data_IF_817191473374
#
_entry.id   IF_817191473374
#
_cell.length_a   1.000
_cell.length_b   1.000
_cell.length_c   1.000
_cell.angle_alpha   90.00
_cell.angle_beta   90.00
_cell.angle_gamma   90.00
#
_symmetry.space_group_name_H-M   'P 1'
#
loop_
_entity.id
_entity.type
_entity.pdbx_description
1 polymer ?
#
# COMPACT_ATOMS: atom_id res chain seq x y z
N UNK A 1 7.49 -29.85 -12.51
CA UNK A 1 7.71 -28.56 -12.31
C UNK A 1 8.36 -28.24 -10.41
N UNK A 2 9.53 -29.10 -10.16
CA UNK A 2 10.19 -28.79 -8.74
C UNK A 2 10.31 -27.73 -8.06
N UNK A 3 9.68 -27.41 -7.26
CA UNK A 3 10.24 -26.40 -6.27
C UNK A 3 11.82 -26.90 -5.22
N UNK A 4 12.29 -26.22 -5.03
CA UNK A 4 14.18 -26.08 -4.64
C UNK A 4 13.33 -25.01 -3.37
N UNK A 5 12.57 -25.92 -2.48
CA UNK A 5 13.10 -24.85 -1.13
C UNK A 5 14.91 -24.59 -0.68
N UNK A 6 15.70 -23.93 -0.48
CA UNK A 6 16.90 -24.14 -0.19
C UNK A 6 17.15 -23.77 1.31
N UNK A 7 17.59 -24.62 1.91
CA UNK A 7 17.96 -24.59 3.38
C UNK A 7 18.91 -23.62 3.46
N UNK A 8 18.50 -23.21 4.80
CA UNK A 8 19.95 -21.78 5.29
C UNK A 8 21.09 -22.97 6.02
N UNK A 9 22.13 -23.12 5.59
CA UNK A 9 23.44 -23.29 5.72
C UNK A 9 24.90 -22.53 5.55
N UNK A 10 25.42 -22.12 6.63
CA UNK A 10 26.55 -21.14 6.86
C UNK A 10 27.44 -21.12 5.78
N UNK A 11 27.15 -20.34 4.83
CA UNK A 11 28.84 -20.12 4.01
C UNK A 11 28.50 -18.56 4.09
N UNK A 12 30.13 -17.81 4.33
CA UNK A 12 30.09 -16.74 4.00
C UNK A 12 30.28 -16.02 2.52
N UNK A 13 28.77 -15.65 2.69
CA UNK A 13 28.35 -14.64 0.95
C UNK A 13 29.74 -13.56 0.67
N UNK A 14 30.63 -13.77 -0.85
CA UNK A 14 30.87 -13.05 -1.06
C UNK A 14 29.93 -11.63 -1.54
N UNK A 15 30.98 -10.55 -1.17
CA UNK A 15 29.60 -9.16 -1.88
C UNK A 15 29.31 -9.40 -2.88
N UNK A 16 28.08 -9.97 -3.02
CA UNK A 16 26.76 -9.54 -4.26
C UNK A 16 27.10 -8.88 -5.34
N UNK A 17 28.33 -9.37 -6.10
CA UNK A 17 28.71 -8.28 -7.27
C UNK A 17 27.19 -7.82 -8.23
N UNK A 18 26.37 -6.99 -8.43
CA UNK A 18 25.74 -6.86 -9.07
C UNK A 18 25.77 -6.40 -10.88
N UNK A 19 25.20 -7.09 -11.62
CA UNK A 19 25.38 -6.96 -12.96
C UNK A 19 24.95 -5.89 -13.87
N UNK A 20 25.41 -5.17 -14.46
CA UNK A 20 25.18 -4.15 -15.11
C UNK A 20 23.67 -4.43 -15.94
N UNK A 21 22.89 -3.45 -15.75
CA UNK A 21 21.85 -3.49 -16.30
C UNK A 21 21.83 -3.21 -18.20
N UNK A 22 22.20 -2.27 -18.61
CA UNK A 22 22.03 -2.49 -20.35
C UNK A 22 23.02 -1.68 -20.67
N UNK A 23 23.73 -1.89 -21.65
CA UNK A 23 24.63 -1.31 -22.78
C UNK A 23 24.98 -0.15 -22.68
N UNK A 24 24.07 1.02 -22.16
CA UNK A 24 24.21 2.82 -22.24
C UNK A 24 24.34 2.79 -20.63
N UNK A 25 24.53 1.75 -19.58
CA UNK A 25 24.81 1.99 -18.02
C UNK A 25 26.06 2.36 -18.12
N UNK A 26 26.25 3.25 -17.24
CA UNK A 26 27.77 4.16 -16.38
C UNK A 26 28.50 2.99 -15.54
N UNK A 27 28.19 1.82 -15.45
CA UNK A 27 29.16 1.04 -14.97
C UNK A 27 28.30 1.25 -13.34
N UNK A 28 27.52 2.07 -12.96
CA UNK A 28 27.14 2.56 -11.59
C UNK A 28 25.70 1.94 -11.42
N UNK A 29 24.76 1.66 -9.98
CA UNK A 29 23.98 1.38 -9.81
C UNK A 29 22.97 2.62 -9.02
N UNK A 30 22.18 3.07 -9.07
CA UNK A 30 21.96 3.63 -8.09
C UNK A 30 20.71 2.80 -7.19
N UNK A 31 20.59 2.24 -5.99
CA UNK A 31 19.53 1.49 -5.34
C UNK A 31 19.83 1.84 -3.91
N UNK A 32 18.65 1.75 -3.55
CA UNK A 32 18.15 2.43 -1.72
C UNK A 32 19.22 3.11 -1.05
N UNK A 33 19.13 4.38 -1.87
CA UNK A 33 20.20 5.48 -1.54
C UNK A 33 21.66 5.74 -2.11
N UNK A 34 22.10 4.34 -2.14
CA UNK A 34 23.24 4.18 -2.52
C UNK A 34 23.67 3.85 -3.94
N UNK A 35 25.53 4.76 -4.16
CA UNK A 35 26.06 4.29 -5.54
C UNK A 35 26.23 2.66 -5.56
N UNK A 36 26.17 1.54 -6.43
CA UNK A 36 26.37 0.47 -6.64
C UNK A 36 27.94 0.21 -7.46
N UNK A 37 28.84 -0.28 -7.44
CA UNK A 37 30.00 -0.85 -8.37
C UNK A 37 28.98 -1.83 -9.32
N UNK A 38 28.81 -1.83 -10.54
CA UNK A 38 28.56 -2.84 -11.43
C UNK A 38 29.15 -3.84 -12.39
N UNK A 39 29.64 -4.81 -12.24
CA UNK A 39 30.55 -6.18 -13.27
C UNK A 39 29.96 -5.50 -14.52
N UNK A 40 30.32 -5.79 -15.50
CA UNK A 40 29.99 -5.60 -16.83
C UNK A 40 30.55 -7.23 -17.17
N UNK A 41 29.65 -7.65 -17.00
CA UNK A 41 29.38 -9.09 -18.54
C UNK A 41 29.00 -9.30 -19.42
N UNK A 42 30.03 -8.92 -20.38
CA UNK A 42 29.65 -8.72 -21.88
C UNK A 42 28.82 -9.61 -22.58
N UNK A 43 29.37 -10.82 -22.01
CA UNK A 43 27.97 -11.87 -22.52
C UNK A 43 26.51 -11.70 -22.70
N UNK A 44 26.22 -11.05 -21.07
CA UNK A 44 25.23 -11.02 -20.44
C UNK A 44 24.04 -9.74 -20.80
N UNK A 45 24.11 -8.86 -21.19
CA UNK A 45 24.65 -7.22 -22.31
C UNK A 45 23.76 -7.77 -23.20
N UNK A 46 24.50 -8.40 -23.95
CA UNK A 46 24.07 -9.14 -25.48
C UNK A 46 22.73 -10.14 -25.70
N UNK A 47 22.47 -10.55 -24.95
CA UNK A 47 20.85 -11.02 -24.79
C UNK A 47 19.84 -10.50 -23.80
N UNK A 48 20.06 -8.57 -23.62
CA UNK A 48 19.26 -8.42 -23.05
C UNK A 48 18.71 -6.77 -23.78
N UNK A 49 17.79 -6.90 -24.48
CA UNK A 49 17.19 -5.86 -25.28
C UNK A 49 16.32 -4.98 -23.99
N UNK A 50 16.87 -3.54 -23.57
CA UNK A 50 15.38 -2.74 -23.09
C UNK A 50 14.37 -2.33 -24.14
N UNK A 51 13.01 -1.97 -24.08
CA UNK A 51 12.59 -1.14 -24.49
C UNK A 51 13.09 0.07 -24.81
N UNK A 52 13.39 0.81 -24.06
CA UNK A 52 13.80 2.03 -23.66
C UNK A 52 15.35 2.46 -24.31
N UNK A 53 15.49 1.71 -24.82
CA UNK A 53 17.28 1.20 -26.00
C UNK A 53 16.62 1.54 -27.52
N UNK A 54 15.58 1.03 -27.34
CA UNK A 54 15.09 1.24 -28.99
C UNK A 54 14.64 2.82 -29.32
N UNK A 55 13.58 3.34 -28.06
CA UNK A 55 13.19 4.56 -28.08
C UNK A 55 14.28 5.67 -27.94
N UNK A 56 15.43 5.07 -27.54
CA UNK A 56 16.51 6.64 -27.99
C UNK A 56 17.52 6.45 -29.20
N UNK A 57 17.04 5.04 -29.55
CA UNK A 57 17.93 5.11 -31.11
C UNK A 57 18.14 6.45 -31.75
N UNK A 58 19.29 7.11 -32.18
CA UNK A 58 19.04 7.97 -32.68
C UNK A 58 18.57 8.28 -33.97
N UNK A 59 18.03 7.05 -34.84
CA UNK A 59 16.74 7.52 -35.99
C UNK A 59 15.52 7.49 -35.54
N UNK A 60 14.97 7.46 -33.95
CA UNK A 60 13.47 7.01 -33.87
C UNK A 60 13.30 7.68 -32.59
N UNK A 61 14.54 8.46 -31.88
CA UNK A 61 14.24 9.17 -30.63
C UNK A 61 13.22 10.21 -30.61
N UNK A 62 11.97 10.24 -30.39
CA UNK A 62 10.93 11.13 -30.27
C UNK A 62 11.27 12.69 -29.73
N UNK A 63 11.32 13.75 -30.65
CA UNK A 63 11.25 15.01 -30.21
C UNK A 63 10.22 15.20 -28.66
N UNK A 64 9.13 14.45 -28.79
CA UNK A 64 8.34 14.82 -27.32
C UNK A 64 9.46 14.49 -26.04
N UNK A 65 10.21 13.56 -25.98
CA UNK A 65 11.51 14.01 -25.02
C UNK A 65 12.15 14.61 -24.54
N UNK A 66 11.87 15.55 -25.60
CA UNK A 66 13.05 17.13 -24.87
C UNK A 66 11.93 18.43 -24.78
N UNK A 67 10.77 17.96 -24.56
CA UNK A 67 9.74 18.50 -23.85
C UNK A 67 9.40 18.53 -22.85
N UNK A 68 10.23 19.50 -21.94
CA UNK A 68 9.88 19.27 -20.68
C UNK A 68 9.07 19.47 -19.58
N UNK A 69 7.70 20.09 -19.83
CA UNK A 69 6.38 19.95 -19.70
C UNK A 69 5.57 19.06 -19.71
N UNK A 70 5.92 17.80 -20.81
CA UNK A 70 5.41 16.72 -20.98
C UNK A 70 5.99 15.92 -19.79
N UNK A 71 7.11 15.96 -19.31
CA UNK A 71 7.30 15.40 -17.92
C UNK A 71 6.57 15.80 -16.76
N UNK A 72 6.55 16.87 -16.71
CA UNK A 72 5.93 17.23 -15.56
C UNK A 72 3.88 16.98 -15.59
N UNK A 73 3.30 16.68 -17.01
CA UNK A 73 2.22 16.31 -16.97
C UNK A 73 2.25 14.75 -16.60
N UNK A 74 3.29 14.03 -17.22
CA UNK A 74 3.21 12.98 -17.01
C UNK A 74 3.41 12.77 -15.46
N UNK A 75 4.36 13.17 -14.72
CA UNK A 75 3.96 12.97 -13.68
C UNK A 75 2.93 13.07 -12.67
N UNK A 76 2.07 14.32 -13.11
CA UNK A 76 0.90 14.51 -12.53
C UNK A 76 0.08 13.66 -12.50
N UNK A 77 -0.32 13.42 -13.79
CA UNK A 77 -0.97 12.06 -14.49
C UNK A 77 -0.86 10.54 -13.63
N UNK A 78 0.53 10.02 -13.16
CA UNK A 78 1.02 9.31 -12.81
C UNK A 78 0.97 9.62 -11.10
N UNK A 79 0.60 10.47 -10.21
CA UNK A 79 0.58 10.76 -9.12
C UNK A 79 -0.66 10.61 -8.81
N UNK A 80 -1.67 11.45 -10.04
CA UNK A 80 -3.41 11.10 -9.71
C UNK A 80 -3.78 9.60 -9.86
N UNK A 81 -3.48 8.78 -11.14
CA UNK A 81 -3.72 7.32 -11.37
C UNK A 81 -3.05 6.58 -9.91
N UNK A 82 -2.01 7.03 -9.41
CA UNK A 82 -1.21 6.07 -8.37
C UNK A 82 -2.04 6.27 -6.44
N UNK A 83 -2.82 8.04 -6.48
CA UNK A 83 -3.49 8.28 -5.37
C UNK A 83 -5.14 7.63 -5.62
N UNK A 84 -5.34 7.96 -6.84
CA UNK A 84 -6.91 6.66 -7.01
C UNK A 84 -6.53 5.51 -6.89
N UNK A 85 -5.78 4.96 -7.56
CA UNK A 85 -5.69 3.25 -7.33
C UNK A 85 -5.06 3.07 -6.04
N UNK A 86 -4.51 3.99 -5.07
CA UNK A 86 -4.38 3.87 -3.59
C UNK A 86 -5.44 3.69 -2.72
N UNK A 87 -6.11 4.97 -3.47
CA UNK A 87 -7.72 5.76 -2.48
C UNK A 87 -7.20 6.71 -2.31
N UNK A 88 -6.37 7.40 -2.29
CA UNK A 88 -6.23 8.45 -2.06
C UNK A 88 -6.71 10.04 -2.82
N UNK A 89 -7.31 9.67 -3.99
CA UNK A 89 -8.43 10.53 -4.86
C UNK A 89 -9.58 10.13 -4.80
N UNK A 90 -10.45 10.00 -3.79
CA UNK A 90 -11.96 9.67 -3.67
C UNK A 90 -12.50 10.89 -4.11
N UNK A 91 -12.78 12.38 -4.19
CA UNK A 91 -13.23 13.70 -4.19
C UNK A 91 -12.58 14.48 -3.40
N UNK A 92 -13.00 15.57 -3.66
CA UNK A 92 -12.24 16.81 -2.45
C UNK A 92 -13.31 16.84 -1.28
N UNK A 93 -14.13 16.51 -0.94
CA UNK A 93 -15.42 16.53 0.20
C UNK A 93 -15.34 14.90 1.01
N UNK A 94 -15.34 14.08 0.23
CA UNK A 94 -15.09 12.72 0.78
C UNK A 94 -13.40 12.60 1.81
N UNK A 95 -12.86 13.22 0.64
CA UNK A 95 -11.30 13.83 1.30
C UNK A 95 -11.32 14.32 2.70
N UNK A 96 -11.72 15.74 2.96
CA UNK A 96 -11.35 16.47 3.83
C UNK A 96 -12.36 15.61 5.03
N UNK A 97 -13.82 15.05 4.57
CA UNK A 97 -14.41 14.58 5.48
C UNK A 97 -13.82 13.52 6.25
N UNK A 98 -13.01 12.49 5.35
CA UNK A 98 -12.00 11.48 5.87
C UNK A 98 -11.06 11.90 6.91
N UNK A 99 -10.24 12.32 6.30
CA UNK A 99 -8.93 12.92 6.93
C UNK A 99 -9.73 14.12 8.15
N UNK A 100 -10.70 14.79 8.47
CA UNK A 100 -11.19 15.07 9.54
C UNK A 100 -11.70 14.42 10.89
N UNK A 101 -12.02 12.94 10.27
CA UNK A 101 -12.46 11.88 11.28
C UNK A 101 -11.26 11.03 11.67
N UNK A 102 -10.21 11.07 11.39
CA UNK A 102 -9.01 10.33 11.15
C UNK A 102 -8.60 10.65 12.43
N UNK A 103 -7.42 10.23 13.76
CA UNK A 103 -6.77 10.30 14.96
C UNK A 103 -5.63 11.28 14.62
N UNK A 104 -4.92 12.12 15.10
CA UNK A 104 -3.98 12.82 14.91
C UNK A 104 -2.80 11.69 14.32
N UNK A 105 -2.81 10.55 14.44
CA UNK A 105 -1.01 9.43 14.36
C UNK A 105 -1.88 9.04 13.05
N UNK A 106 -3.17 9.21 12.58
CA UNK A 106 -3.68 8.18 11.45
C UNK A 106 -3.13 9.64 10.15
N UNK A 107 -3.73 10.50 10.51
CA UNK A 107 -3.24 12.24 9.96
C UNK A 107 -2.17 12.02 9.63
N UNK A 108 -1.01 12.04 10.18
CA UNK A 108 0.39 12.26 10.71
C UNK A 108 1.09 10.48 9.25
N UNK A 109 0.30 9.31 9.72
CA UNK A 109 0.02 8.67 8.38
C UNK A 109 0.24 8.51 7.27
N UNK A 110 -1.49 8.55 7.21
CA UNK A 110 -1.39 9.16 5.78
C UNK A 110 -0.42 10.21 4.83
N UNK A 111 -0.44 11.33 5.60
CA UNK A 111 0.88 12.45 4.95
C UNK A 111 2.21 11.61 5.26
N UNK A 112 2.50 11.03 5.62
CA UNK A 112 3.63 10.22 5.45
C UNK A 112 3.82 9.01 4.11
N UNK A 113 2.56 8.75 4.23
CA UNK A 113 2.42 7.80 2.92
C UNK A 113 2.10 8.44 1.38
N UNK A 114 1.58 9.67 1.71
CA UNK A 114 1.25 10.37 0.32
C UNK A 114 2.85 11.40 0.02
N UNK A 115 3.74 11.91 0.76
CA UNK A 115 4.80 12.17 0.76
C UNK A 115 5.96 11.30 -0.01
N UNK A 116 6.00 9.95 0.33
CA UNK A 116 6.11 8.54 0.04
C UNK A 116 5.72 8.38 -1.35
N UNK A 117 4.46 8.51 -1.95
CA UNK A 117 4.09 8.40 -2.86
C UNK A 117 4.50 9.59 -3.57
N UNK A 118 4.97 10.53 -3.67
CA UNK A 118 5.50 11.86 -4.15
C UNK A 118 6.87 11.22 -4.55
N UNK A 119 7.03 11.24 -3.49
CA UNK A 119 8.75 11.02 -3.97
C UNK A 119 9.17 9.83 -4.71
N UNK A 120 8.82 8.49 -4.24
CA UNK A 120 8.70 7.42 -5.58
C UNK A 120 8.25 7.39 -6.21
N UNK A 121 7.34 8.48 -7.32
CA UNK A 121 7.02 8.89 -8.31
C UNK A 121 8.25 9.15 -9.20
N UNK A 122 8.20 10.66 -8.37
CA UNK A 122 9.63 11.90 -8.91
C UNK A 122 10.57 11.00 -8.84
N UNK A 123 11.09 10.36 -8.21
CA UNK A 123 12.33 9.33 -8.37
C UNK A 123 12.23 8.67 -9.91
N UNK A 124 11.18 7.71 -9.71
CA UNK A 124 10.70 7.25 -11.28
C UNK A 124 10.71 7.96 -12.01
N UNK A 125 10.03 8.97 -12.42
CA UNK A 125 10.29 10.03 -13.12
C UNK A 125 11.66 10.71 -13.80
N UNK A 126 12.82 10.62 -12.53
CA UNK A 126 13.93 11.22 -12.82
C UNK A 126 14.99 9.95 -13.70
N UNK A 127 14.28 8.80 -13.60
CA UNK A 127 14.89 7.57 -13.96
C UNK A 127 14.67 7.48 -15.51
N UNK A 128 12.90 7.82 -15.57
CA UNK A 128 12.89 8.00 -16.87
C UNK A 128 13.19 8.56 -17.50
N UNK A 129 13.73 9.99 -17.59
CA UNK A 129 14.11 10.87 -18.02
C UNK A 129 15.58 11.00 -18.23
N UNK A 130 16.34 10.12 -17.46
CA UNK A 130 17.86 9.78 -17.63
C UNK A 130 17.80 8.54 -18.96
N UNK A 131 16.99 7.56 -18.63
CA UNK A 131 16.85 6.59 -19.89
C UNK A 131 16.26 7.25 -21.17
N UNK A 132 15.43 8.24 -21.39
CA UNK A 132 14.94 9.42 -22.21
C UNK A 132 16.25 10.00 -22.81
N UNK A 133 17.47 9.98 -22.02
CA UNK A 133 18.36 11.13 -22.42
C UNK A 133 18.37 12.75 -22.53
N UNK A 134 17.36 12.95 -21.38
CA UNK A 134 16.75 14.68 -21.08
C UNK A 134 18.01 15.04 -20.54
N UNK A 135 18.67 16.38 -20.64
CA UNK A 135 19.87 16.78 -20.53
C UNK A 135 19.88 16.94 -19.24
N UNK A 136 20.67 16.79 -18.60
CA UNK A 136 20.83 16.20 -16.81
C UNK A 136 20.63 17.66 -16.15
N UNK A 137 21.21 18.64 -16.74
CA UNK A 137 21.04 20.17 -16.06
C UNK A 137 18.86 20.51 -16.09
N UNK A 138 18.75 20.34 -16.95
CA UNK A 138 17.08 20.43 -17.06
C UNK A 138 16.11 19.61 -16.16
N UNK A 139 16.73 18.32 -16.09
CA UNK A 139 16.41 17.66 -15.15
C UNK A 139 16.37 17.76 -13.56
N UNK A 140 17.72 18.63 -13.05
CA UNK A 140 17.54 18.81 -12.28
C UNK A 140 16.52 19.93 -12.09
N UNK A 141 16.98 20.87 -13.04
CA UNK A 141 15.91 22.09 -12.84
C UNK A 141 14.18 22.02 -12.33
N UNK A 142 14.12 20.71 -13.23
CA UNK A 142 12.40 20.50 -13.04
C UNK A 142 12.09 19.55 -12.18
N UNK A 143 12.96 18.83 -11.74
CA UNK A 143 12.63 17.85 -10.26
C UNK A 143 12.62 18.64 -9.01
N UNK A 144 13.44 19.96 -9.25
CA UNK A 144 13.15 20.92 -7.65
C UNK A 144 11.82 21.53 -7.75
N UNK A 145 11.71 22.12 -9.12
CA UNK A 145 10.47 22.92 -9.17
C UNK A 145 9.30 21.97 -9.21
N UNK A 146 9.21 20.73 -9.18
CA UNK A 146 8.41 19.81 -8.61
C UNK A 146 8.21 19.13 -7.12
N UNK A 147 9.59 19.38 -6.62
CA UNK A 147 8.99 19.23 -5.28
C UNK A 147 9.34 20.03 -4.24
N UNK A 148 9.40 21.07 -4.83
CA UNK A 148 8.42 22.70 -3.82
C UNK A 148 7.43 22.80 -4.18
N UNK A 149 6.73 22.13 -5.17
CA UNK A 149 5.28 22.31 -5.39
C UNK A 149 4.48 21.41 -5.18
N UNK A 150 5.43 20.10 -4.94
CA UNK A 150 4.77 19.07 -4.39
C UNK A 150 4.44 18.82 -2.77
N UNK A 151 4.97 19.52 -2.11
CA UNK A 151 4.79 19.59 -0.71
C UNK A 151 5.76 19.02 0.07
N UNK A 152 6.22 17.97 -0.54
CA UNK A 152 7.12 16.68 0.23
C UNK A 152 7.76 17.10 1.63
N UNK A 153 7.94 16.77 2.45
CA UNK A 153 8.07 16.37 4.01
C UNK A 153 9.70 15.96 3.32
N UNK A 154 10.25 16.54 4.48
CA UNK A 154 12.52 17.11 4.40
C UNK A 154 12.75 15.92 4.32
N UNK A 155 12.14 14.56 5.21
CA UNK A 155 12.76 12.76 4.87
C UNK A 155 12.71 12.54 3.88
N UNK A 156 11.69 12.40 2.99
CA UNK A 156 11.41 11.87 1.77
C UNK A 156 12.20 12.86 0.58
N UNK A 157 12.31 14.39 0.57
CA UNK A 157 12.57 15.13 -0.32
C UNK A 157 14.22 14.94 0.02
N UNK A 158 14.67 14.87 0.87
CA UNK A 158 16.28 14.37 0.82
C UNK A 158 16.63 13.56 0.16
N UNK A 159 15.74 11.91 0.26
CA UNK A 159 16.11 11.14 -0.76
C UNK A 159 16.35 11.59 -2.12
N UNK A 160 15.33 11.92 -2.60
CA UNK A 160 15.43 12.67 -4.10
C UNK A 160 16.52 13.82 -4.06
N UNK A 161 16.84 14.64 -3.25
CA UNK A 161 18.02 15.22 -3.54
C UNK A 161 19.37 14.47 -3.29
N UNK A 162 19.27 13.47 -3.08
CA UNK A 162 20.50 12.61 -2.80
C UNK A 162 20.61 12.02 -3.71
N UNK A 163 19.63 11.90 -4.68
CA UNK A 163 19.45 11.13 -6.11
C UNK A 163 20.00 12.09 -7.18
N UNK A 164 19.34 12.96 -7.32
CA UNK A 164 20.28 14.27 -7.94
C UNK A 164 21.67 14.52 -8.19
N UNK A 165 21.78 14.85 -6.73
CA UNK A 165 23.55 15.03 -6.67
C UNK A 165 24.37 13.74 -7.15
N UNK A 166 24.19 12.25 -6.84
CA UNK A 166 24.51 11.74 -8.55
C UNK A 166 23.98 11.65 -9.19
N UNK A 167 23.24 12.58 -9.99
CA UNK A 167 22.97 12.27 -11.83
C UNK A 167 23.69 12.38 -12.31
N UNK A 168 24.64 13.18 -12.04
CA UNK A 168 25.85 13.72 -13.86
C UNK A 168 26.71 12.21 -13.34
N UNK A 169 26.71 11.02 -12.93
CA UNK A 169 27.31 9.69 -12.85
C UNK A 169 26.16 8.39 -13.15
N UNK A 170 24.85 8.97 -13.24
CA UNK A 170 24.41 8.14 -13.61
C UNK A 170 23.55 7.98 -15.07
N UNK A 171 23.42 6.68 -15.88
CA UNK A 171 22.86 6.90 -17.66
C UNK A 171 21.89 5.51 -17.48
N UNK A 172 21.07 5.61 -18.46
CA UNK A 172 20.17 4.48 -18.97
C UNK A 172 19.15 4.32 -17.41
N UNK A 173 19.34 3.01 -17.88
CA UNK A 173 18.27 2.48 -16.65
C UNK A 173 19.72 2.47 -15.11
N UNK A 174 20.13 2.95 -14.57
CA UNK A 174 21.22 3.00 -13.44
C UNK A 174 20.39 3.28 -12.12
N UNK A 175 19.07 3.75 -12.17
CA UNK A 175 18.53 4.54 -11.54
C UNK A 175 17.51 2.96 -11.20
N UNK A 176 17.06 2.30 -9.90
CA UNK A 176 16.40 1.31 -9.73
C UNK A 176 14.87 1.87 -9.23
N UNK A 177 14.18 1.34 -10.42
CA UNK A 177 12.88 2.03 -10.06
C UNK A 177 12.10 1.47 -9.24
N UNK A 178 11.23 2.13 -8.33
CA UNK A 178 10.46 2.21 -7.16
C UNK A 178 9.46 1.56 -7.35
N UNK A 179 9.21 0.45 -6.72
CA UNK A 179 7.60 -0.35 -7.18
C UNK A 179 6.79 0.53 -6.66
N UNK A 180 5.57 0.71 -7.23
CA UNK A 180 4.14 1.50 -6.71
C UNK A 180 3.76 1.23 -5.76
N UNK A 181 2.74 1.93 -4.65
CA UNK A 181 2.31 1.34 -3.67
C UNK A 181 1.24 0.54 -3.83
N UNK A 182 0.28 0.38 -4.87
CA UNK A 182 -0.49 0.00 -5.82
C UNK A 182 -0.37 -1.26 -6.16
N UNK A 183 1.10 -1.94 -6.35
CA UNK A 183 1.47 -2.95 -6.98
C UNK A 183 2.12 -3.36 -5.37
N UNK A 184 2.07 -3.05 -4.48
CA UNK A 184 2.89 -3.88 -3.22
C UNK A 184 1.65 -4.00 -2.41
N UNK A 185 0.31 -3.23 -2.72
CA UNK A 185 -1.30 -4.02 -2.63
C UNK A 185 -1.42 -5.68 -2.56
N UNK A 186 -0.92 -6.21 -1.48
CA UNK A 186 -1.60 -7.68 -1.72
C UNK A 186 -2.91 -7.31 -1.49
N UNK A 187 -3.59 -8.51 -2.38
CA UNK A 187 -4.97 -8.84 -2.78
C UNK A 187 -5.39 -9.74 -3.28
N UNK A 188 -6.23 -10.29 -1.92
CA UNK A 188 -7.11 -11.58 -2.21
C UNK A 188 -8.17 -11.28 -2.51
N UNK A 189 -8.77 -11.97 -3.69
CA UNK A 189 -9.88 -11.18 -4.24
C UNK A 189 -10.82 -12.96 -3.99
N UNK A 190 -12.55 -12.36 -3.59
CA UNK A 190 -13.45 -13.12 -3.39
C UNK A 190 -14.62 -12.86 -4.07
N UNK A 191 -15.30 -14.07 -5.08
CA UNK A 191 -16.60 -13.80 -5.47
C UNK A 191 -17.29 -13.78 -4.24
N UNK A 192 -18.36 -12.38 -4.24
CA UNK A 192 -19.43 -12.64 -3.51
C UNK A 192 -20.88 -11.99 -4.06
N UNK A 193 -21.62 -12.18 -3.20
CA UNK A 193 -22.63 -11.14 -3.90
C UNK A 193 -23.84 -10.75 -3.17
N UNK A 194 -24.21 -9.70 -3.71
CA UNK A 194 -24.72 -8.50 -2.54
C UNK A 194 -25.93 -8.88 -1.96
N UNK A 195 -25.93 -8.79 -0.98
CA UNK A 195 -27.08 -9.28 0.08
C UNK A 195 -26.92 -10.36 0.62
N UNK A 196 -28.20 -11.32 1.10
CA UNK A 196 -27.76 -13.10 2.06
C UNK A 196 -27.91 -14.46 1.57
N UNK A 197 -27.99 -13.58 0.01
CA UNK A 197 -28.40 -15.03 -1.55
C UNK A 197 -27.53 -15.40 -2.23
N UNK A 198 -27.76 -15.55 -3.35
CA UNK A 198 -27.68 -15.61 -4.85
C UNK A 198 -27.53 -15.12 -5.60
N UNK A 199 -29.06 -14.39 -5.03
CA UNK A 199 -29.62 -13.44 -6.41
C UNK A 199 -29.33 -11.95 -6.33
N UNK A 200 -28.30 -11.68 -5.38
CA UNK A 200 -28.00 -10.50 -5.84
C UNK A 200 -26.82 -10.11 -6.70
N UNK A 201 -26.09 -9.11 -6.83
CA UNK A 201 -25.10 -8.79 -8.04
C UNK A 201 -23.84 -9.61 -7.35
N UNK A 202 -22.88 -10.03 -8.72
CA UNK A 202 -21.81 -11.04 -8.63
C UNK A 202 -21.17 -9.52 -8.30
N UNK A 203 -19.81 -9.82 -6.86
CA UNK A 203 -19.15 -8.70 -7.09
C UNK A 203 -18.04 -9.20 -6.12
N UNK A 204 -16.48 -8.60 -6.96
CA UNK A 204 -15.43 -9.06 -6.54
C UNK A 204 -14.85 -8.23 -5.33
N UNK A 205 -14.68 -9.26 -4.50
CA UNK A 205 -14.52 -8.24 -2.31
C UNK A 205 -12.72 -8.44 -2.88
N UNK A 206 -12.39 -7.25 -2.41
CA UNK A 206 -10.95 -7.36 -2.58
C UNK A 206 -10.07 -7.13 -1.05
N UNK A 207 -9.66 -7.95 -0.54
CA UNK A 207 -9.58 -7.70 0.96
C UNK A 207 -7.73 -7.66 0.56
N UNK A 208 -7.59 -5.78 1.17
CA UNK A 208 -6.32 -5.14 0.78
C UNK A 208 -5.48 -4.91 1.91
N UNK A 209 -4.20 -4.41 2.21
CA UNK A 209 -3.47 -4.08 3.58
C UNK A 209 -4.15 -3.27 4.30
N UNK A 210 -5.24 -2.20 4.05
CA UNK A 210 -5.54 -0.78 5.01
C UNK A 210 -7.53 -0.45 4.51
N UNK A 211 -7.50 -1.65 3.37
CA UNK A 211 -8.92 -1.65 2.94
C UNK A 211 -9.98 -2.46 2.78
N UNK A 212 -11.28 -2.70 2.59
CA UNK A 212 -11.96 -4.24 1.59
C UNK A 212 -12.56 -2.83 0.43
N UNK A 213 -12.11 -3.49 -1.01
CA UNK A 213 -12.27 -3.01 -2.39
C UNK A 213 -13.18 -3.95 -2.43
N UNK A 214 -14.80 -2.94 -2.99
CA UNK A 214 -16.05 -4.11 -4.04
C UNK A 214 -15.86 -3.26 -5.23
N UNK A 215 -16.00 -4.48 -6.24
CA UNK A 215 -15.72 -4.45 -8.09
C UNK A 215 -16.70 -5.08 -7.95
N UNK A 216 -17.11 -4.15 -9.42
CA UNK A 216 -17.96 -5.05 -10.40
C UNK A 216 -17.51 -6.18 -10.86
N UNK A 217 -18.59 -6.50 -11.95
CA UNK A 217 -18.18 -8.06 -12.85
C UNK A 217 -17.22 -7.38 -14.50
N UNK A 218 -17.50 -5.91 -14.55
CA UNK A 218 -16.35 -5.16 -15.26
C UNK A 218 -15.23 -4.33 -14.67
N UNK A 219 -14.74 -5.14 -13.34
CA UNK A 219 -13.67 -4.75 -12.77
C UNK A 219 -13.88 -2.65 -12.29
N UNK A 220 -14.48 -2.43 -11.98
CA UNK A 220 -14.37 -0.94 -12.30
C UNK A 220 -14.94 -1.25 -10.49
N UNK A 221 -14.53 -0.34 -9.56
CA UNK A 221 -14.87 -0.08 -8.13
C UNK A 221 -15.75 0.43 -7.90
N UNK A 222 -16.79 -0.44 -6.87
CA UNK A 222 -18.11 0.39 -6.87
C UNK A 222 -18.26 0.70 -5.35
N UNK A 223 -17.34 0.39 -4.41
CA UNK A 223 -17.19 0.56 -2.70
C UNK A 223 -15.72 0.29 -2.48
N UNK A 224 -15.33 1.29 -1.76
CA UNK A 224 -14.04 1.31 -0.72
C UNK A 224 -13.90 1.41 0.29
N UNK A 225 -13.95 0.70 1.75
CA UNK A 225 -14.14 0.27 2.88
C UNK A 225 -12.99 0.36 3.50
N UNK A 226 -12.48 1.84 4.44
CA UNK A 226 -11.54 1.72 4.72
C UNK A 226 -11.56 0.68 6.39
N UNK A 227 -10.57 0.32 6.76
CA UNK A 227 -10.46 -0.19 8.12
C UNK A 227 -10.79 0.59 8.89
N UNK A 228 -10.34 2.06 9.30
CA UNK A 228 -10.68 2.60 10.26
C UNK A 228 -12.01 3.02 10.49
N UNK A 229 -13.11 2.87 8.96
CA UNK A 229 -14.42 2.77 9.18
C UNK A 229 -15.31 1.78 9.65
N UNK A 230 -14.40 0.69 10.41
CA UNK A 230 -15.03 -0.37 10.00
C UNK A 230 -15.35 -0.80 11.38
N UNK A 231 -16.68 -0.97 11.80
CA UNK A 231 -17.13 -1.13 13.35
C UNK A 231 -17.25 -2.16 13.27
N UNK A 232 -17.60 -3.18 12.99
CA UNK A 232 -17.86 -4.40 13.28
C UNK A 232 -17.68 -5.35 11.87
N UNK A 233 -17.47 -6.34 12.58
CA UNK A 233 -17.71 -7.61 11.10
C UNK A 233 -18.15 -9.27 11.53
N UNK A 234 -19.11 -9.74 11.26
CA UNK A 234 -19.95 -10.76 11.77
C UNK A 234 -19.75 -11.59 10.81
N UNK A 235 -19.69 -13.16 10.79
CA UNK A 235 -20.21 -13.92 9.60
C UNK A 235 -21.11 -15.59 10.04
N UNK A 236 -21.85 -15.71 9.21
CA UNK A 236 -22.88 -16.89 9.48
C UNK A 236 -22.37 -18.31 8.73
N UNK A 237 -21.44 -19.24 8.98
CA UNK A 237 -21.62 -20.46 8.31
C UNK A 237 -22.48 -21.23 7.56
N UNK A 238 -23.25 -21.03 8.61
CA UNK A 238 -24.63 -21.83 8.11
C UNK A 238 -25.49 -21.16 6.53
N UNK A 239 -26.01 -19.45 6.95
CA UNK A 239 -26.40 -18.93 5.89
C UNK A 239 -25.13 -18.55 4.45
N UNK A 240 -24.06 -18.82 5.15
CA UNK A 240 -22.94 -18.24 4.32
C UNK A 240 -22.84 -16.65 3.68
N UNK A 241 -23.15 -15.89 4.51
CA UNK A 241 -22.98 -14.63 5.18
C UNK A 241 -22.29 -13.81 5.70
N UNK A 242 -21.70 -12.72 5.08
CA UNK A 242 -20.20 -12.09 5.95
C UNK A 242 -21.50 -10.66 5.79
N UNK A 243 -21.14 -10.17 6.80
CA UNK A 243 -21.68 -8.75 7.52
C UNK A 243 -20.63 -7.73 8.01
N UNK A 244 -20.62 -6.78 7.29
CA UNK A 244 -19.64 -5.24 7.35
C UNK A 244 -20.24 -4.40 8.08
N UNK A 245 -20.38 -4.13 9.23
CA UNK A 245 -21.01 -2.25 10.02
C UNK A 245 -19.79 -1.41 9.91
N UNK A 246 -20.19 -0.33 9.51
CA UNK A 246 -19.41 0.41 8.97
C UNK A 246 -19.40 2.00 9.49
N UNK A 247 -19.14 2.75 9.38
CA UNK A 247 -19.23 4.15 10.18
C UNK A 247 -19.17 5.17 8.23
N UNK A 248 -20.80 5.32 8.28
CA UNK A 248 -20.84 6.54 7.40
C UNK A 248 -20.69 7.93 8.49
N UNK A 249 -20.88 9.01 7.95
CA UNK A 249 -20.67 10.96 8.30
C UNK A 249 -21.46 10.57 9.53
N UNK A 250 -22.42 10.54 9.42
CA UNK A 250 -23.35 10.24 10.63
C UNK A 250 -24.00 8.98 11.10
N UNK A 251 -24.17 7.79 10.35
CA UNK A 251 -24.90 6.68 10.57
C UNK A 251 -24.44 5.44 10.01
N UNK A 252 -25.02 4.34 10.62
CA UNK A 252 -23.95 3.17 10.65
C UNK A 252 -24.58 2.07 10.31
N UNK A 253 -23.93 1.43 8.55
CA UNK A 253 -24.37 1.16 7.35
C UNK A 253 -23.63 -0.07 8.01
N UNK A 254 -24.61 -1.00 7.62
CA UNK A 254 -24.77 -2.75 8.03
C UNK A 254 -24.93 -3.17 6.28
N UNK A 255 -23.48 -3.68 5.53
CA UNK A 255 -23.41 -4.48 4.48
C UNK A 255 -23.78 -6.29 4.37
N UNK A 256 -24.24 -6.95 3.70
CA UNK A 256 -24.80 -7.97 3.75
C UNK A 256 -23.76 -8.40 2.37
N UNK A 257 -22.65 -9.83 2.28
CA UNK A 257 -22.55 -10.05 1.45
C UNK A 257 -22.49 -11.87 1.19
N UNK A 258 -23.21 -12.67 0.79
CA UNK A 258 -23.46 -14.41 0.51
C UNK A 258 -21.91 -14.57 -0.48
N UNK A 259 -21.38 -15.97 0.15
CA UNK A 259 -20.09 -16.36 -0.47
C UNK A 259 -19.94 -17.59 0.02
N UNK A 260 -19.93 -18.49 -1.32
CA UNK A 260 -19.47 -20.20 -0.61
C UNK A 260 -18.18 -20.10 0.36
N UNK A 261 -17.04 -19.25 0.02
CA UNK A 261 -16.11 -19.25 0.81
C UNK A 261 -16.13 -18.03 2.28
N UNK A 262 -17.41 -18.07 2.81
CA UNK A 262 -17.59 -16.74 3.69
C UNK A 262 -16.73 -16.88 5.29
N UNK A 263 -16.36 -18.12 5.69
CA UNK A 263 -15.08 -18.28 6.46
C UNK A 263 -13.96 -17.77 6.19
N UNK A 264 -13.53 -18.13 4.58
CA UNK A 264 -12.02 -17.83 4.42
C UNK A 264 -11.87 -16.32 4.32
N UNK A 265 -12.84 -16.00 3.73
CA UNK A 265 -13.03 -14.11 3.51
C UNK A 265 -13.24 -13.61 5.22
N UNK A 266 -13.92 -13.94 5.71
CA UNK A 266 -13.89 -13.57 7.13
C UNK A 266 -12.57 -13.54 7.63
N UNK A 267 -11.68 -14.34 7.80
CA UNK A 267 -10.36 -14.81 8.48
C UNK A 267 -9.60 -13.68 7.92
N UNK A 268 -9.75 -14.20 6.68
CA UNK A 268 -9.10 -13.10 5.49
C UNK A 268 -8.71 -11.35 6.16
N UNK A 269 -9.93 -11.15 5.82
CA UNK A 269 -10.17 -9.85 6.39
C UNK A 269 -9.65 -9.77 7.94
N UNK A 270 -10.01 -10.19 8.94
CA UNK A 270 -9.43 -10.11 10.04
C UNK A 270 -8.11 -10.28 10.01
N UNK A 271 -7.57 -11.24 9.56
CA UNK A 271 -5.58 -10.83 10.00
C UNK A 271 -5.30 -10.27 9.25
N UNK A 272 -6.25 -9.44 7.95
CA UNK A 272 -5.74 -8.13 6.97
C UNK A 272 -5.41 -6.49 8.60
N UNK A 273 -6.65 -6.91 8.65
CA UNK A 273 -7.23 -5.71 9.50
C UNK A 273 -5.97 -5.81 11.04
N UNK A 274 -5.72 -7.04 11.24
CA UNK A 274 -4.63 -6.91 12.94
C UNK A 274 -3.35 -6.66 11.91
N UNK A 275 -3.22 -6.93 10.73
CA UNK A 275 -1.47 -6.40 10.18
C UNK A 275 -1.86 -4.75 10.42
N UNK A 276 -2.95 -4.22 9.92
CA UNK A 276 -2.96 -2.61 9.48
C UNK A 276 -3.07 -1.96 10.98
N UNK A 277 -3.90 -2.43 12.28
CA UNK A 277 -3.52 -1.93 13.48
C UNK A 277 -1.86 -2.49 13.92
N UNK A 278 -1.23 -3.69 13.41
CA UNK A 278 0.16 -3.52 14.27
C UNK A 278 0.89 -2.58 13.40
N UNK A 279 0.85 -2.02 11.92
CA UNK A 279 1.46 -1.44 11.73
C UNK A 279 1.51 0.25 12.14
N UNK A 280 -0.04 0.41 13.00
CA UNK A 280 -0.30 1.68 13.19
C UNK A 280 0.10 1.63 14.40
N UNK A 281 0.44 0.57 15.38
CA UNK A 281 1.22 0.80 16.76
C UNK A 281 2.30 1.05 16.78
N UNK A 282 3.40 0.11 15.24
CA UNK A 282 4.74 0.70 15.31
C UNK A 282 5.09 2.14 15.06
N UNK A 283 4.63 2.91 14.95
CA UNK A 283 4.94 3.90 15.04
C UNK A 283 4.50 5.17 16.09
N UNK A 284 3.66 3.88 17.09
CA UNK A 284 3.75 4.60 18.83
C UNK A 284 4.01 3.86 19.69
N UNK A 285 4.99 3.36 20.55
CA UNK A 285 4.90 2.45 22.03
C UNK A 285 3.77 3.08 22.57
N UNK A 286 2.56 2.09 22.76
CA UNK A 286 1.57 1.49 23.42
C UNK A 286 0.29 0.69 22.78
N UNK A 287 0.07 -0.48 23.24
CA UNK A 287 -0.66 -0.88 22.57
C UNK A 287 -1.95 -0.46 23.28
N UNK A 288 -3.31 0.11 22.11
CA UNK A 288 -4.64 -0.46 22.39
C UNK A 288 -4.35 -2.20 22.33
N UNK A 289 -5.25 -2.17 23.33
CA UNK A 289 -5.25 -3.91 23.49
C UNK A 289 -7.06 -3.29 22.55
N UNK A 290 -7.57 -4.34 21.83
CA UNK A 290 -8.83 -4.62 21.38
C UNK A 290 -9.63 -5.40 22.65
N UNK A 291 -10.20 -4.78 23.63
CA UNK A 291 -10.69 -5.36 24.68
C UNK A 291 -10.80 -4.59 25.81
N UNK A 292 -11.40 -4.72 26.87
CA UNK A 292 -11.92 -3.90 27.55
C UNK A 292 -12.71 -4.19 28.97
N UNK A 293 -12.69 -3.75 29.97
CA UNK A 293 -13.63 -4.59 30.90
C UNK A 293 -14.55 -3.33 31.43
N UNK A 294 -15.89 -3.31 31.02
CA UNK A 294 -17.00 -2.90 31.32
C UNK A 294 -17.54 -2.90 32.90
N UNK A 295 -18.50 -2.22 33.24
CA UNK A 295 -18.99 -2.31 34.69
C UNK A 295 -20.08 -2.79 33.63
N UNK A 296 -20.89 -3.93 34.53
CA UNK A 296 -22.28 -4.46 34.01
C UNK A 296 -23.48 -4.23 35.45
N UNK A 297 -24.45 -4.33 35.41
CA UNK A 297 -25.18 -4.71 36.77
C UNK A 297 -25.92 -5.68 36.32
N UNK A 298 -26.20 -6.92 37.17
CA UNK A 298 -27.68 -7.69 36.96
C UNK A 298 -28.54 -6.59 37.28
N UNK A 299 -29.55 -6.83 36.16
CA UNK A 299 -31.02 -6.26 36.32
C UNK A 299 -32.03 -6.87 37.52
N UNK A 300 -32.02 -7.88 37.75
CA UNK A 300 -33.07 -9.25 39.15
C UNK A 300 -32.30 -8.80 40.52
N UNK A 301 -31.12 -9.17 40.37
CA UNK A 301 -30.48 -8.85 41.69
C UNK A 301 -29.80 -7.68 42.35
N UNK A 302 -29.47 -6.55 40.98
CA UNK A 302 -28.86 -5.47 41.57
C UNK A 302 -27.33 -5.72 41.47
N UNK A 303 -26.48 -6.68 41.33
CA UNK A 303 -25.43 -7.07 41.86
C UNK A 303 -24.35 -6.63 40.68
N UNK A 304 -23.38 -5.67 40.88
CA UNK A 304 -22.62 -5.11 39.95
C UNK A 304 -21.38 -6.23 39.48
N UNK A 305 -21.12 -6.24 38.48
CA UNK A 305 -20.24 -7.15 37.75
C UNK A 305 -19.12 -6.54 36.34
N UNK A 306 -18.23 -7.15 36.19
CA UNK A 306 -17.53 -6.93 35.61
C UNK A 306 -17.41 -7.83 33.96
N UNK A 307 -17.90 -7.16 33.02
CA UNK A 307 -17.79 -7.53 31.18
C UNK A 307 -16.50 -7.35 30.42
N UNK A 308 -15.72 -8.40 31.12
CA UNK A 308 -14.47 -8.35 30.12
C UNK A 308 -14.35 -9.39 28.79
N UNK A 309 -14.17 -8.41 27.93
CA UNK A 309 -14.17 -8.58 26.24
C UNK A 309 -12.93 -8.77 25.89
N UNK A 310 -12.08 -9.98 25.52
CA UNK A 310 -11.02 -9.94 25.23
C UNK A 310 -10.84 -10.72 23.51
N UNK A 311 -9.86 -10.88 23.02
CA UNK A 311 -9.96 -11.27 21.51
C UNK A 311 -9.91 -12.66 21.63
N UNK A 312 -9.85 -13.63 22.76
CA UNK A 312 -10.43 -14.98 23.09
C UNK A 312 -11.91 -15.20 23.07
N UNK A 313 -12.89 -14.05 23.73
CA UNK A 313 -13.96 -14.37 24.01
C UNK A 313 -14.26 -13.57 24.95
N UNK A 314 -15.71 -13.65 25.47
CA UNK A 314 -16.03 -12.58 26.26
C UNK A 314 -16.12 -13.21 28.20
N UNK A 315 -15.33 -12.95 28.90
CA UNK A 315 -15.28 -13.12 30.32
C UNK A 315 -16.62 -12.06 31.32
N UNK A 316 -17.87 -13.14 31.79
CA UNK A 316 -18.40 -12.36 32.96
C UNK A 316 -17.92 -12.39 34.83
N UNK A 317 -17.38 -11.58 35.31
CA UNK A 317 -17.49 -11.80 36.13
C UNK A 317 -18.02 -11.46 37.74
N UNK A 318 -18.98 -11.39 38.00
CA UNK A 318 -19.23 -11.15 39.20
C UNK A 318 -18.91 -11.24 40.46
N UNK A 319 -19.19 -10.50 41.52
CA UNK A 319 -18.33 -9.89 42.55
C UNK A 319 -18.41 -11.10 43.72
N UNK A 320 -19.15 -12.37 43.73
CA UNK A 320 -19.91 -13.64 44.25
C UNK A 320 -19.79 -14.68 43.50
N UNK A 321 -18.87 -14.83 42.74
CA UNK A 321 -19.04 -16.08 42.35
C UNK A 321 -17.67 -16.94 42.38
N UNK A 322 -18.00 -17.96 43.55
CA UNK A 322 -16.69 -18.35 44.00
C UNK A 322 -16.55 -19.37 43.36
N UNK A 323 -15.13 -19.69 42.77
CA UNK A 323 -14.38 -20.67 41.96
C UNK A 323 -15.32 -21.71 42.07
N UNK A 324 -15.68 -22.49 41.83
CA UNK A 324 -15.96 -24.13 41.64
C UNK A 324 -14.93 -24.47 40.36
N UNK A 325 -13.80 -24.94 40.29
CA UNK A 325 -12.51 -25.91 39.59
C UNK A 325 -13.34 -27.51 39.25
N UNK A 326 -13.87 -27.67 38.16
CA UNK A 326 -14.30 -29.02 37.61
C UNK A 326 -14.04 -28.75 36.36
#
# INVERSE_FOLDING_TARGET
>A
MFFQLSSFSGRHRSPTTWSSKSCVSAGFRYHGGNMIATDTDASELLLRHYVFEALIAAKDRSPLWDQVQFWEDSFLDSVAAERDAVGMDQGPAEMIHRYDSLTPSEKKRLEEDEDKLLADMLSNAIAFMIMMKLPKPEVKRKVRRLLGRSHIGLVYSQEVNDLLDQINNLHGNDIDLKPSGSKRMRKHSFVVHAGTDTKGDVLFMEVCDDCVIIRSGSGAVCDRCWYERLINMTYCPKTKVLCLSRRLTSTTRLDKYYTKKCRELYFCIKESMEKAATRQKNGISGEPELGGEFPIQDVKSGQGGLLQVTMEGVGLKFSQSKVCKC
#
